data_IF_807624475997
#
_entry.id   IF_807624475997
#
_cell.length_a   1.000
_cell.length_b   1.000
_cell.length_c   1.000
_cell.angle_alpha   90.00
_cell.angle_beta   90.00
_cell.angle_gamma   90.00
#
_symmetry.space_group_name_H-M   'P 1'
#
loop_
_entity.id
_entity.type
_entity.pdbx_description
1 polymer ?
#
# COMPACT_ATOMS: atom_id res chain seq x y z
N UNK A 1 -17.93 8.43 15.89
CA UNK A 1 -16.19 8.50 16.63
C UNK A 1 -15.72 8.44 15.28
N UNK A 2 -14.78 9.60 14.45
CA UNK A 2 -13.90 9.01 13.30
C UNK A 2 -13.19 7.95 13.58
N UNK A 3 -12.82 7.76 12.42
CA UNK A 3 -12.03 6.35 12.73
C UNK A 3 -10.33 7.09 12.73
N UNK A 4 -9.46 6.41 13.23
CA UNK A 4 -8.41 6.24 13.57
C UNK A 4 -7.12 6.43 12.34
N UNK A 5 -6.49 7.43 12.31
CA UNK A 5 -5.63 6.49 11.25
C UNK A 5 -5.18 5.71 10.91
N UNK A 6 -5.06 5.27 9.54
CA UNK A 6 -3.94 3.74 9.19
C UNK A 6 -2.50 3.69 9.82
N UNK A 7 -2.56 2.50 10.68
CA UNK A 7 -1.07 2.54 10.94
C UNK A 7 -0.19 2.27 9.50
N UNK A 8 1.05 2.56 9.40
CA UNK A 8 2.38 1.89 9.03
C UNK A 8 2.95 0.92 8.87
N UNK A 9 3.24 -0.32 8.13
CA UNK A 9 4.12 -1.12 8.61
C UNK A 9 5.24 -1.22 9.36
N UNK A 10 5.50 0.01 9.66
CA UNK A 10 6.74 -0.12 10.66
C UNK A 10 5.97 0.13 11.55
N UNK A 11 4.92 0.75 12.06
CA UNK A 11 4.03 0.97 13.19
C UNK A 11 3.34 -0.51 13.55
N UNK A 12 2.94 -1.24 12.54
CA UNK A 12 2.24 -2.85 12.58
C UNK A 12 3.45 -3.26 13.06
N UNK A 13 4.56 -3.26 12.73
CA UNK A 13 6.04 -4.29 13.52
C UNK A 13 6.41 -3.68 14.46
N UNK A 14 6.35 -2.75 15.19
CA UNK A 14 6.38 -1.97 16.17
C UNK A 14 5.78 -2.80 17.71
N UNK A 15 4.44 -2.80 16.72
CA UNK A 15 3.33 -3.86 17.85
C UNK A 15 3.72 -4.58 18.02
N UNK A 16 3.67 -5.80 17.11
CA UNK A 16 4.57 -7.36 16.91
C UNK A 16 5.82 -7.31 18.20
N UNK A 17 6.53 -6.47 17.63
CA UNK A 17 8.07 -6.08 18.57
C UNK A 17 7.26 -6.26 20.23
N UNK A 18 6.14 -5.20 20.46
CA UNK A 18 6.36 -5.32 21.73
C UNK A 18 5.50 -6.17 22.54
N UNK A 19 5.15 -7.13 22.02
CA UNK A 19 3.58 -8.00 22.34
C UNK A 19 4.35 -9.53 21.29
N UNK A 20 5.47 -10.05 21.51
CA UNK A 20 5.42 -11.17 20.56
C UNK A 20 4.93 -12.78 20.95
N UNK A 21 4.33 -12.60 22.00
CA UNK A 21 3.76 -14.27 22.62
C UNK A 21 2.30 -13.52 22.84
N UNK A 22 1.79 -12.46 22.55
CA UNK A 22 0.24 -11.99 22.73
C UNK A 22 -0.33 -13.14 21.13
N UNK A 23 -1.15 -13.86 21.27
CA UNK A 23 -1.64 -14.75 20.16
C UNK A 23 -2.82 -13.83 19.88
N UNK A 24 -3.61 -13.37 20.48
CA UNK A 24 -4.76 -12.02 19.82
C UNK A 24 -4.43 -10.64 18.84
N UNK A 25 -3.15 -10.08 19.24
CA UNK A 25 -2.03 -9.26 18.81
C UNK A 25 -1.64 -9.94 17.36
N UNK A 26 -1.06 -10.97 17.57
CA UNK A 26 -1.02 -11.43 16.41
C UNK A 26 -1.98 -11.84 15.10
N UNK A 27 -3.35 -12.28 16.04
CA UNK A 27 -4.33 -12.69 15.25
C UNK A 27 -4.75 -11.79 13.86
N UNK A 28 -4.73 -10.35 15.15
CA UNK A 28 -5.31 -9.14 14.58
C UNK A 28 -4.25 -8.44 13.72
N UNK A 29 -3.44 -8.29 13.76
CA UNK A 29 -2.20 -7.93 13.06
C UNK A 29 -1.98 -8.52 11.82
N UNK A 30 -2.92 -10.11 11.48
CA UNK A 30 -2.54 -11.02 10.39
C UNK A 30 -4.18 -10.50 9.66
N UNK A 31 -5.23 -9.96 10.34
CA UNK A 31 -5.75 -9.31 9.59
C UNK A 31 -5.60 -8.03 9.07
N UNK A 32 -5.19 -7.37 9.57
CA UNK A 32 -4.75 -6.37 8.94
C UNK A 32 -4.20 -6.09 7.73
N UNK A 33 -3.41 -7.28 8.13
CA UNK A 33 -2.19 -7.56 6.52
C UNK A 33 -3.31 -7.95 5.86
N UNK A 34 -4.46 -8.78 5.85
CA UNK A 34 -4.79 -9.62 4.79
C UNK A 34 -5.71 -7.93 4.23
N UNK A 35 -6.44 -7.08 5.25
CA UNK A 35 -6.83 -6.27 4.71
C UNK A 35 -6.55 -5.46 3.75
N UNK A 36 -5.24 -5.03 4.29
CA UNK A 36 -3.66 -4.09 3.66
C UNK A 36 -3.38 -4.57 1.84
N UNK A 37 -3.87 -6.19 1.53
CA UNK A 37 -3.50 -6.75 0.77
C UNK A 37 -4.95 -6.36 -0.21
N UNK A 38 -6.09 -6.48 0.72
CA UNK A 38 -7.52 -6.25 -0.41
C UNK A 38 -7.05 -4.99 -1.50
N UNK A 39 -6.96 -3.68 -0.41
CA UNK A 39 -6.77 -2.25 -0.61
C UNK A 39 -5.69 -2.22 -1.73
N UNK A 40 -4.60 -3.16 -1.38
CA UNK A 40 -3.58 -3.00 -2.91
C UNK A 40 -3.90 -3.35 -4.05
N UNK A 41 -4.96 -4.86 -4.02
CA UNK A 41 -5.52 -5.16 -4.84
C UNK A 41 -6.52 -4.21 -5.46
N UNK A 42 -6.99 -3.90 -4.90
CA UNK A 42 -8.19 -2.70 -5.43
C UNK A 42 -7.47 -1.08 -5.95
N UNK A 43 -5.84 -1.09 -5.40
CA UNK A 43 -5.35 -0.01 -6.19
C UNK A 43 -4.72 -0.21 -7.33
N UNK A 44 -4.41 -1.65 -7.35
CA UNK A 44 -3.52 -2.30 -8.61
C UNK A 44 -4.73 -2.51 -10.21
N UNK A 45 -5.70 -2.53 -9.58
CA UNK A 45 -7.11 -2.35 -10.61
C UNK A 45 -7.76 -1.50 -10.92
N UNK A 46 -7.32 -0.18 -9.96
CA UNK A 46 -8.54 1.14 -9.95
C UNK A 46 -8.52 1.87 -11.61
N UNK A 47 -6.78 2.20 -11.62
CA UNK A 47 -7.02 2.60 -12.64
C UNK A 47 -7.00 2.71 -14.02
N UNK A 48 -7.37 0.63 -14.36
CA UNK A 48 -8.56 0.35 -15.63
C UNK A 48 -9.67 0.39 -15.35
N UNK A 49 -10.31 0.75 -13.91
CA UNK A 49 -12.14 0.66 -13.91
C UNK A 49 -12.40 2.07 -14.41
N UNK A 50 -13.52 2.04 -15.25
CA UNK A 50 -13.80 3.30 -15.43
C UNK A 50 -14.88 4.08 -14.45
N UNK A 51 -14.76 5.59 -14.06
CA UNK A 51 -15.45 6.14 -13.40
C UNK A 51 -16.96 5.91 -13.66
N UNK A 52 -17.88 5.74 -12.90
CA UNK A 52 -19.20 5.64 -12.86
C UNK A 52 -20.03 7.22 -13.36
N UNK A 53 -20.94 7.21 -14.29
CA UNK A 53 -21.45 8.68 -14.72
C UNK A 53 -22.54 8.72 -13.59
N UNK A 54 -22.86 7.57 -12.77
CA UNK A 54 -24.10 7.85 -12.05
C UNK A 54 -24.15 8.65 -10.42
N UNK A 55 -24.47 8.76 -9.83
CA UNK A 55 -24.25 9.35 -8.27
C UNK A 55 -23.25 8.31 -7.47
N UNK A 56 -22.80 7.18 -8.06
CA UNK A 56 -21.72 6.54 -7.60
C UNK A 56 -20.46 6.82 -7.97
N UNK A 57 -20.25 7.96 -8.84
CA UNK A 57 -18.88 8.65 -9.03
C UNK A 57 -18.54 9.33 -7.97
N UNK A 58 -19.08 9.86 -7.52
CA UNK A 58 -18.74 10.74 -6.19
C UNK A 58 -17.80 9.66 -5.23
N UNK A 59 -18.74 9.17 -4.81
CA UNK A 59 -17.96 7.50 -4.25
C UNK A 59 -17.03 7.18 -4.58
N UNK A 60 -16.94 6.78 -5.95
CA UNK A 60 -15.67 6.57 -6.79
C UNK A 60 -14.65 7.30 -6.66
N UNK A 61 -14.82 8.36 -6.58
CA UNK A 61 -14.01 9.50 -6.30
C UNK A 61 -13.19 9.43 -4.70
N UNK A 62 -14.38 9.25 -4.43
CA UNK A 62 -13.81 9.49 -2.40
C UNK A 62 -12.83 7.77 -2.59
N UNK A 63 -13.26 7.40 -3.04
CA UNK A 63 -12.92 5.46 -2.64
C UNK A 63 -11.51 5.68 -3.27
N UNK A 64 -10.84 6.51 -5.01
CA UNK A 64 -9.25 6.53 -5.00
C UNK A 64 -8.67 7.41 -4.46
N UNK A 65 -9.35 8.67 -3.66
CA UNK A 65 -8.99 9.67 -2.97
C UNK A 65 -8.47 9.14 -1.46
N UNK A 66 -9.29 8.09 -1.08
CA UNK A 66 -8.85 7.45 0.05
C UNK A 66 -7.78 6.41 -0.09
N UNK A 67 -7.66 5.62 -1.50
CA UNK A 67 -6.99 5.06 -1.48
C UNK A 67 -5.70 5.44 -1.63
N UNK A 68 -5.04 6.30 -2.21
CA UNK A 68 -3.92 7.37 -2.71
C UNK A 68 -3.56 7.49 -1.36
N UNK A 69 -3.99 7.91 0.19
CA UNK A 69 -3.37 8.10 1.09
C UNK A 69 -3.37 7.05 2.43
N UNK A 70 -3.92 5.73 1.96
CA UNK A 70 -3.33 4.66 2.32
C UNK A 70 -1.77 4.17 2.72
N UNK A 71 -1.17 4.28 3.98
CA UNK A 71 -0.03 3.92 3.99
C UNK A 71 0.50 2.77 3.29
N UNK A 72 -0.37 1.61 3.44
CA UNK A 72 0.19 0.29 2.15
C UNK A 72 0.44 0.75 0.85
N UNK A 73 -0.88 1.53 0.13
CA UNK A 73 0.06 1.79 -0.64
C UNK A 73 0.91 2.86 -1.10
N UNK A 74 1.31 3.96 -0.43
CA UNK A 74 2.69 4.70 -0.37
C UNK A 74 3.69 4.17 -0.07
N UNK A 75 3.82 3.09 0.73
CA UNK A 75 4.86 1.91 0.93
C UNK A 75 5.23 1.37 -0.06
N UNK A 76 4.08 0.67 -1.03
CA UNK A 76 4.24 -0.03 -1.99
C UNK A 76 5.27 0.89 -3.36
N UNK A 77 4.29 1.90 -3.52
CA UNK A 77 4.56 2.90 -4.67
C UNK A 77 6.23 3.21 -4.02
N UNK A 78 6.24 3.81 -3.12
CA UNK A 78 7.93 3.91 -2.34
C UNK A 78 8.44 2.82 -2.94
N UNK A 79 8.40 1.16 -2.38
CA UNK A 79 9.14 0.47 -2.61
C UNK A 79 9.45 0.10 -4.50
N UNK A 80 8.06 0.23 -4.91
CA UNK A 80 8.19 0.32 -6.60
C UNK A 80 9.06 1.14 -6.99
N UNK A 81 9.11 2.47 -7.12
CA UNK A 81 9.87 3.54 -7.28
C UNK A 81 11.28 2.96 -6.94
N UNK A 82 11.65 3.04 -6.06
CA UNK A 82 13.14 2.39 -5.72
C UNK A 82 13.63 1.22 -6.28
N UNK A 83 12.66 0.22 -6.85
CA UNK A 83 12.92 -1.13 -7.52
C UNK A 83 13.64 -0.46 -8.92
N UNK A 84 12.65 -0.38 -9.88
CA UNK A 84 12.50 0.69 -11.09
C UNK A 84 13.87 1.72 -10.95
N UNK A 85 14.49 2.29 -9.82
CA UNK A 85 14.92 3.08 -10.01
C UNK A 85 16.75 2.13 -9.85
N UNK A 86 16.72 1.27 -9.59
CA UNK A 86 17.60 0.62 -9.33
C UNK A 86 18.95 -0.40 -10.05
N UNK A 87 18.12 -0.24 -11.57
CA UNK A 87 19.51 -0.62 -12.70
C UNK A 87 19.27 0.75 -13.53
N UNK A 88 20.13 1.45 -13.31
CA UNK A 88 20.53 2.58 -13.87
C UNK A 88 22.71 3.08 -13.73
N UNK A 89 23.18 2.55 -12.83
CA UNK A 89 24.59 1.84 -12.65
C UNK A 89 25.10 1.11 -13.77
N UNK A 90 25.18 1.47 -15.06
CA UNK A 90 26.04 0.63 -16.25
C UNK A 90 26.82 0.42 -15.88
N UNK A 91 27.71 -0.65 -15.44
CA UNK A 91 28.89 -1.16 -15.55
C UNK A 91 29.43 -0.35 -16.34
N UNK A 92 30.93 0.71 -15.89
CA UNK A 92 32.07 1.18 -17.14
C UNK A 92 32.17 -0.20 -17.99
N UNK A 93 32.11 -0.10 -19.40
CA UNK A 93 32.76 -0.88 -20.31
C UNK A 93 31.32 -1.21 -21.40
N UNK A 94 29.94 -0.71 -21.50
CA UNK A 94 29.24 -1.11 -22.91
C UNK A 94 28.75 -0.50 -23.31
N UNK A 95 29.45 0.47 -24.13
CA UNK A 95 29.42 1.07 -25.30
C UNK A 95 29.87 0.48 -26.84
N UNK A 96 28.84 0.45 -27.34
CA UNK A 96 29.56 -0.05 -29.03
C UNK A 96 30.98 0.21 -29.19
N UNK A 97 31.58 -0.38 -29.68
CA UNK A 97 33.16 -0.23 -30.32
C UNK A 97 33.67 1.10 -31.52
#
# INVERSE_FOLDING_TARGET
>A
MPFRPPLSADELRAIRERQPWNPDVIALLWEVKRLRSMLLRLHQVCGDLKRPASLMGEIYDDLLAGLAVEPCVIERDQMTAELVEKPRKLRKGMGPP
#
